data_IF_480762429261
#
_entry.id   IF_480762429261
#
_cell.length_a   1.000
_cell.length_b   1.000
_cell.length_c   1.000
_cell.angle_alpha   90.00
_cell.angle_beta   90.00
_cell.angle_gamma   90.00
#
_symmetry.space_group_name_H-M   'P 1'
#
loop_
_entity.id
_entity.type
_entity.pdbx_description
1 polymer ?
#
# COMPACT_ATOMS: atom_id res chain seq x y z
N UNK A 1 -21.75 -2.43 21.41
CA UNK A 1 -20.62 -2.34 21.54
C UNK A 1 -19.57 -3.75 22.22
N UNK A 2 -18.83 -3.89 21.14
CA UNK A 2 -18.03 -4.76 21.44
C UNK A 2 -16.58 -4.49 21.52
N UNK A 3 -16.44 -4.74 23.06
CA UNK A 3 -15.18 -4.42 23.59
C UNK A 3 -14.21 -5.73 23.50
N UNK A 4 -13.76 -6.48 21.97
CA UNK A 4 -13.42 -7.22 21.84
C UNK A 4 -12.10 -6.86 21.23
N UNK A 5 -10.71 -7.08 21.63
CA UNK A 5 -9.53 -6.76 20.78
C UNK A 5 -8.97 -7.33 19.88
N UNK A 6 -9.41 -8.22 19.61
CA UNK A 6 -9.78 -9.32 18.04
C UNK A 6 -10.82 -9.03 17.19
N UNK A 7 -11.47 -7.97 17.15
CA UNK A 7 -12.38 -6.90 16.02
C UNK A 7 -11.29 -6.12 15.72
N UNK A 8 -10.78 -5.22 16.44
CA UNK A 8 -9.88 -4.22 16.06
C UNK A 8 -8.06 -5.14 15.20
N UNK A 9 -7.78 -5.72 15.44
CA UNK A 9 -7.05 -6.26 14.79
C UNK A 9 -7.91 -7.06 13.22
N UNK A 10 -8.72 -7.62 12.96
CA UNK A 10 -9.66 -7.78 11.93
C UNK A 10 -10.00 -6.84 11.18
N UNK A 11 -10.47 -6.06 12.13
CA UNK A 11 -10.70 -4.36 11.26
C UNK A 11 -9.84 -4.32 10.08
N UNK A 12 -8.22 -3.67 10.79
CA UNK A 12 -7.06 -3.23 10.18
C UNK A 12 -6.59 -3.90 9.19
N UNK A 13 -6.52 -5.59 9.53
CA UNK A 13 -6.40 -6.29 8.21
C UNK A 13 -6.89 -6.04 6.87
N UNK A 14 -8.42 -6.34 7.59
CA UNK A 14 -9.55 -6.10 6.59
C UNK A 14 -9.67 -4.95 5.73
N UNK A 15 -9.47 -4.10 6.62
CA UNK A 15 -9.28 -2.62 5.78
C UNK A 15 -7.69 -2.40 4.80
N UNK A 16 -6.83 -2.69 5.08
CA UNK A 16 -5.39 -3.30 4.47
C UNK A 16 -6.12 -4.28 3.57
N UNK A 17 -6.32 -5.55 3.78
CA UNK A 17 -6.97 -6.37 2.53
C UNK A 17 -7.76 -5.71 1.31
N UNK A 18 -8.71 -4.79 1.86
CA UNK A 18 -9.71 -4.25 0.62
C UNK A 18 -8.79 -2.92 0.36
N UNK A 19 -7.84 -2.28 0.45
CA UNK A 19 -6.98 -1.33 -0.37
C UNK A 19 -6.20 -2.14 -1.38
N UNK A 20 -6.00 -3.38 -0.57
CA UNK A 20 -4.76 -4.65 -1.66
C UNK A 20 -5.81 -5.01 -3.03
N UNK A 21 -6.86 -5.67 -2.69
CA UNK A 21 -8.09 -5.77 -3.78
C UNK A 21 -7.73 -4.82 -4.93
N UNK A 22 -8.71 -3.27 -4.08
CA UNK A 22 -8.58 -2.13 -5.07
C UNK A 22 -7.42 -2.09 -6.02
N UNK A 23 -6.74 -1.93 -5.39
CA UNK A 23 -4.48 -1.66 -6.20
C UNK A 23 -4.68 -2.90 -6.97
N UNK A 24 -5.05 -4.31 -7.00
CA UNK A 24 -4.94 -5.07 -7.89
C UNK A 24 -6.00 -5.25 -8.82
N UNK A 25 -7.56 -4.86 -8.93
CA UNK A 25 -7.76 -4.04 -10.35
C UNK A 25 -7.42 -3.32 -10.37
N UNK A 26 -7.14 -2.55 -10.31
CA UNK A 26 -6.69 -1.06 -10.99
C UNK A 26 -4.96 -1.38 -11.53
N UNK A 27 -4.25 -2.44 -11.13
CA UNK A 27 -3.37 -2.96 -12.26
C UNK A 27 -3.65 -3.30 -13.33
N UNK A 28 -4.61 -4.04 -13.76
CA UNK A 28 -4.90 -5.12 -14.78
C UNK A 28 -5.83 -3.64 -15.98
N UNK A 29 -6.63 -2.91 -15.04
CA UNK A 29 -6.29 -1.55 -15.46
C UNK A 29 -5.40 -1.09 -16.64
N UNK A 30 -3.85 -0.19 -15.97
CA UNK A 30 -2.92 -0.07 -16.17
C UNK A 30 -2.23 -1.14 -17.53
N UNK A 31 -2.41 -2.66 -17.29
CA UNK A 31 -1.81 -3.61 -18.48
C UNK A 31 -2.75 -3.73 -19.28
N UNK A 32 -3.84 -3.48 -19.64
CA UNK A 32 -4.92 -2.88 -20.74
C UNK A 32 -4.54 -1.57 -21.10
N UNK A 33 -4.22 -0.75 -21.06
CA UNK A 33 -3.72 0.37 -21.34
C UNK A 33 -2.41 0.02 -21.70
N UNK A 34 -1.59 -0.74 -21.34
CA UNK A 34 -0.35 -0.70 -21.90
C UNK A 34 -0.46 -1.32 -23.06
N UNK A 35 -1.44 -2.27 -23.22
CA UNK A 35 -0.94 -3.37 -24.82
C UNK A 35 -2.30 -2.43 -25.59
N UNK A 36 -3.01 -1.36 -25.22
CA UNK A 36 -3.54 -0.46 -26.46
C UNK A 36 -2.66 0.66 -26.54
N UNK A 37 -1.11 0.88 -25.91
CA UNK A 37 -0.13 1.90 -26.11
C UNK A 37 -0.70 3.16 -25.20
N UNK A 38 -1.72 3.17 -24.59
CA UNK A 38 -2.50 4.19 -23.92
C UNK A 38 -1.38 4.77 -22.41
N UNK A 39 -0.44 5.99 -23.04
CA UNK A 39 0.08 6.69 -21.67
C UNK A 39 -0.59 7.61 -20.67
N UNK A 40 -1.89 8.15 -21.63
CA UNK A 40 -2.93 8.94 -20.41
C UNK A 40 -3.39 8.23 -19.56
N UNK A 41 -3.73 6.60 -20.20
CA UNK A 41 -4.66 6.29 -19.22
C UNK A 41 -3.60 5.27 -18.20
N UNK A 42 -2.69 5.08 -18.70
CA UNK A 42 -1.58 4.33 -17.80
C UNK A 42 -1.31 5.36 -16.60
N UNK A 43 -1.10 6.93 -17.10
CA UNK A 43 -0.46 8.17 -15.93
C UNK A 43 -2.40 8.44 -15.07
N UNK A 44 -2.87 8.29 -15.53
CA UNK A 44 -4.30 8.48 -14.97
C UNK A 44 -4.34 7.18 -13.83
N UNK A 45 -4.64 5.93 -14.07
CA UNK A 45 -4.51 4.87 -13.26
C UNK A 45 -3.54 4.76 -12.31
N UNK A 46 -1.78 5.02 -12.49
CA UNK A 46 -1.10 5.24 -11.68
C UNK A 46 -1.15 6.61 -10.60
N UNK A 47 -2.06 7.22 -10.83
CA UNK A 47 -2.68 8.01 -9.75
C UNK A 47 -3.48 7.89 -8.81
N UNK A 48 -4.58 6.94 -9.19
CA UNK A 48 -5.64 6.18 -8.49
C UNK A 48 -4.59 5.34 -7.94
N UNK A 49 -3.65 4.50 -8.14
CA UNK A 49 -2.92 3.76 -7.40
C UNK A 49 -2.11 4.46 -6.24
N UNK A 50 -1.86 5.54 -6.44
CA UNK A 50 -0.90 6.50 -5.38
C UNK A 50 -1.62 6.85 -4.61
N UNK A 51 -3.41 7.14 -4.89
CA UNK A 51 -4.01 7.73 -3.90
C UNK A 51 -4.27 6.87 -2.68
N UNK A 52 -4.25 5.42 -3.62
CA UNK A 52 -4.75 4.05 -1.89
C UNK A 52 -3.72 3.81 -1.56
N UNK A 53 -2.42 3.42 -2.05
CA UNK A 53 -0.92 3.53 -1.44
C UNK A 53 -0.23 4.06 -0.78
N UNK A 54 -0.58 5.64 -1.07
CA UNK A 54 0.53 6.55 0.38
C UNK A 54 -0.29 6.71 1.60
N UNK A 55 -1.74 6.22 1.95
CA UNK A 55 -2.54 5.96 2.91
C UNK A 55 -2.05 4.79 4.14
N UNK A 56 -2.22 4.22 2.72
CA UNK A 56 -1.72 2.79 2.88
C UNK A 56 -0.38 2.50 3.62
N UNK A 57 0.56 2.53 3.10
CA UNK A 57 1.98 2.66 3.57
C UNK A 57 2.32 3.18 4.61
N UNK A 58 1.72 4.61 4.66
CA UNK A 58 1.50 5.09 5.82
C UNK A 58 1.36 4.58 7.39
N UNK A 59 0.24 3.41 7.31
CA UNK A 59 -0.41 2.95 8.71
C UNK A 59 0.50 1.66 8.55
N UNK A 60 1.26 0.77 7.55
CA UNK A 60 2.24 -0.43 7.72
C UNK A 60 3.46 0.04 8.00
N UNK A 61 3.94 1.47 7.74
CA UNK A 61 5.36 1.73 8.13
C UNK A 61 5.23 1.83 9.46
N UNK A 62 4.22 2.68 9.96
CA UNK A 62 4.05 3.67 11.18
C UNK A 62 3.04 2.80 12.37
N UNK A 63 2.56 1.88 12.15
CA UNK A 63 1.82 1.18 13.10
C UNK A 63 2.35 -0.20 12.91
N UNK A 64 1.99 -1.06 11.07
CA UNK A 64 1.95 -2.40 11.40
C UNK A 64 3.73 -2.81 11.83
N UNK A 65 4.18 -2.34 11.15
CA UNK A 65 5.71 -3.12 10.97
C UNK A 65 6.67 -2.61 11.93
N UNK A 66 6.51 -1.39 12.94
CA UNK A 66 7.58 -1.20 14.03
C UNK A 66 7.22 -2.29 14.70
N UNK A 67 5.84 -3.44 14.86
CA UNK A 67 5.48 -3.99 15.98
C UNK A 67 6.11 -5.58 15.71
N UNK A 68 6.46 -5.63 14.30
CA UNK A 68 7.39 -6.67 14.14
C UNK A 68 8.91 -6.46 14.17
N UNK A 69 9.28 -5.03 13.80
CA UNK A 69 11.02 -4.82 13.19
C UNK A 69 11.72 -5.70 14.35
N UNK A 70 11.37 -5.83 15.86
CA UNK A 70 12.53 -6.25 16.43
C UNK A 70 12.79 -8.07 15.99
N UNK A 71 11.61 -8.48 15.72
CA UNK A 71 11.67 -10.39 15.31
C UNK A 71 12.13 -10.46 14.13
N UNK A 72 11.80 -9.56 13.18
CA UNK A 72 11.79 -9.60 11.88
C UNK A 72 12.61 -8.58 11.10
N UNK A 73 13.59 -7.68 11.17
CA UNK A 73 14.57 -6.52 10.85
C UNK A 73 14.60 -6.66 9.54
N UNK A 74 15.60 -7.41 8.99
CA UNK A 74 15.59 -7.49 7.46
C UNK A 74 14.06 -7.96 6.46
N UNK A 75 13.05 -8.34 7.40
CA UNK A 75 12.02 -8.43 6.08
C UNK A 75 11.40 -7.40 5.94
N UNK A 76 11.27 -6.64 6.99
CA UNK A 76 10.54 -5.43 7.31
C UNK A 76 11.17 -4.20 5.98
N UNK A 77 12.78 -4.06 6.80
CA UNK A 77 13.75 -3.07 5.84
C UNK A 77 13.28 -3.62 4.29
N UNK A 78 13.31 -4.60 4.38
CA UNK A 78 12.93 -5.21 2.32
C UNK A 78 11.21 -4.73 2.00
N UNK A 79 11.08 -4.85 2.84
CA UNK A 79 9.07 -4.33 2.35
C UNK A 79 9.47 -2.89 2.42
N UNK A 80 9.80 -1.83 2.99
CA UNK A 80 9.96 -0.53 2.87
C UNK A 80 10.95 -0.19 1.91
N UNK A 81 11.74 -1.08 1.77
CA UNK A 81 12.74 -0.96 0.19
C UNK A 81 11.94 -1.03 -1.05
N UNK A 82 10.74 -1.91 -1.04
CA UNK A 82 10.12 -2.68 -2.07
C UNK A 82 8.70 -0.91 -2.38
N UNK A 83 8.11 -0.45 -0.71
CA UNK A 83 7.26 0.78 -1.05
C UNK A 83 8.12 1.82 -1.78
N UNK A 84 9.22 1.98 -1.54
CA UNK A 84 10.15 3.47 -1.58
C UNK A 84 10.52 3.07 -3.31
N UNK A 85 10.46 1.72 -3.86
CA UNK A 85 11.11 1.69 -5.35
C UNK A 85 9.42 1.77 -6.11
N UNK A 86 8.41 1.09 -5.31
CA UNK A 86 7.13 1.44 -6.44
C UNK A 86 6.50 2.84 -6.13
N UNK A 87 6.34 3.58 -4.90
CA UNK A 87 6.09 4.46 -4.84
C UNK A 87 6.64 5.77 -5.85
N UNK A 88 7.43 5.70 -5.89
CA UNK A 88 9.39 6.40 -6.51
C UNK A 88 8.55 6.07 -8.38
N UNK A 89 7.93 5.03 -8.71
CA UNK A 89 8.20 4.92 -10.24
C UNK A 89 6.72 5.61 -10.61
N UNK A 90 5.15 5.35 -9.51
CA UNK A 90 3.84 5.59 -9.87
C UNK A 90 3.97 7.24 -9.45
N UNK A 91 4.70 8.11 -8.14
CA UNK A 91 4.89 9.01 -8.30
C UNK A 91 5.21 10.54 -9.26
N UNK A 92 6.14 9.55 -10.25
CA UNK A 92 6.25 9.96 -11.91
C UNK A 92 5.25 10.47 -12.76
N UNK A 93 4.22 10.05 -12.19
CA UNK A 93 3.32 10.54 -12.98
C UNK A 93 2.01 11.35 -12.59
N UNK A 94 2.22 12.17 -11.35
CA UNK A 94 1.91 13.04 -10.12
C UNK A 94 0.94 14.10 -11.18
N UNK A 95 1.97 14.81 -12.07
CA UNK A 95 2.02 15.99 -12.96
C UNK A 95 0.92 15.46 -14.45
N UNK A 96 0.79 14.54 -14.68
CA UNK A 96 0.16 14.09 -16.14
C UNK A 96 0.84 12.55 -16.75
N UNK A 97 1.50 12.64 -18.08
CA UNK A 97 2.07 12.33 -18.39
C UNK A 97 3.68 12.42 -18.46
N UNK A 98 4.35 11.44 -17.90
CA UNK A 98 5.72 11.25 -17.74
C UNK A 98 6.71 11.28 -19.34
N UNK A 99 7.09 12.46 -19.37
CA UNK A 99 7.62 13.12 -20.81
C UNK A 99 8.46 11.65 -21.25
N UNK A 100 9.22 10.77 -19.97
CA UNK A 100 10.17 9.70 -20.64
C UNK A 100 9.70 8.55 -21.12
N UNK A 101 10.17 7.94 -22.20
CA UNK A 101 9.36 7.16 -23.32
C UNK A 101 9.16 5.90 -22.49
N UNK A 102 10.64 5.59 -21.68
CA UNK A 102 10.52 4.09 -20.65
C UNK A 102 9.92 4.00 -19.85
N UNK A 103 8.91 5.13 -19.29
CA UNK A 103 8.53 5.31 -18.42
C UNK A 103 7.17 4.23 -18.14
N UNK A 104 6.66 3.70 -19.28
CA UNK A 104 5.42 2.48 -19.28
C UNK A 104 6.23 1.51 -18.98
N UNK A 105 7.33 0.71 -19.17
CA UNK A 105 7.67 -0.09 -18.91
C UNK A 105 8.23 -0.27 -17.45
N UNK A 106 8.55 0.61 -17.16
CA UNK A 106 9.19 0.73 -15.26
C UNK A 106 7.81 0.46 -14.89
N UNK A 107 7.01 1.49 -15.15
CA UNK A 107 5.53 1.32 -14.22
C UNK A 107 5.33 -0.48 -14.54
N UNK A 108 5.33 -0.99 -15.76
CA UNK A 108 4.99 -2.67 -15.50
C UNK A 108 5.90 -3.09 -14.59
N UNK A 109 6.98 -3.32 -14.73
CA UNK A 109 8.04 -3.83 -13.47
C UNK A 109 7.42 -3.61 -11.93
N UNK A 110 7.00 -2.30 -11.65
CA UNK A 110 6.67 -1.41 -10.23
C UNK A 110 5.69 -2.25 -10.03
N UNK A 111 4.15 -2.07 -10.83
CA UNK A 111 3.42 -3.22 -10.55
C UNK A 111 3.42 -4.84 -10.79
N UNK A 112 4.34 -5.07 -11.21
CA UNK A 112 4.91 -6.76 -11.14
C UNK A 112 5.26 -6.80 -9.52
N UNK A 113 6.36 -5.89 -9.31
CA UNK A 113 6.98 -5.78 -7.84
C UNK A 113 5.91 -5.56 -6.59
N UNK A 114 5.07 -4.67 -7.09
CA UNK A 114 3.64 -4.64 -6.53
C UNK A 114 2.62 -5.99 -5.83
N UNK A 115 2.67 -6.57 -6.82
CA UNK A 115 1.97 -7.54 -7.23
C UNK A 115 2.73 -8.98 -6.23
N UNK A 116 3.68 -9.09 -6.29
CA UNK A 116 4.52 -10.05 -5.03
C UNK A 116 4.91 -9.21 -3.88
N UNK A 117 4.78 -7.95 -3.68
CA UNK A 117 4.97 -7.33 -2.43
C UNK A 117 3.55 -7.72 -1.69
N UNK A 118 2.39 -7.16 -2.22
CA UNK A 118 1.00 -7.59 -1.79
C UNK A 118 0.97 -9.28 -1.08
N UNK A 119 1.65 -9.83 -1.97
CA UNK A 119 1.51 -11.48 -1.64
C UNK A 119 2.29 -11.92 -0.13
N UNK A 120 3.33 -11.20 -0.17
CA UNK A 120 4.20 -11.26 1.07
C UNK A 120 3.72 -11.02 2.08
N UNK A 121 2.46 -9.71 1.88
CA UNK A 121 1.61 -9.13 3.01
C UNK A 121 0.82 -10.17 3.36
N UNK A 122 -0.36 -10.22 2.18
CA UNK A 122 -0.99 -11.30 2.75
C UNK A 122 -1.43 -12.25 3.09
N UNK A 123 -0.03 -13.20 2.29
CA UNK A 123 0.09 -14.65 3.06
C UNK A 123 1.18 -15.27 3.75
N UNK A 124 1.94 -13.80 4.02
CA UNK A 124 3.44 -13.64 5.44
C UNK A 124 2.53 -12.65 6.60
N UNK A 125 3.28 -11.78 6.28
CA UNK A 125 3.27 -10.26 7.59
C UNK A 125 1.30 -10.46 7.97
N UNK A 126 0.43 -10.30 7.55
CA UNK A 126 -1.29 -10.62 7.81
C UNK A 126 -1.04 -11.56 8.80
N UNK A 127 -1.28 -12.72 8.32
CA UNK A 127 -1.23 -13.95 9.16
C UNK A 127 -0.33 -13.65 10.74
N UNK A 128 0.97 -13.07 10.16
CA UNK A 128 1.91 -13.60 11.32
C UNK A 128 1.45 -12.22 12.36
N UNK A 129 1.10 -10.77 11.89
CA UNK A 129 0.87 -10.47 13.22
C UNK A 129 -0.22 -10.76 13.95
N UNK A 130 -1.64 -11.39 13.30
CA UNK A 130 -2.73 -11.74 13.63
C UNK A 130 -2.68 -12.46 14.82
N UNK A 131 -1.02 -13.22 15.03
CA UNK A 131 -0.60 -14.44 15.99
C UNK A 131 0.03 -13.79 17.09
N UNK A 132 0.98 -12.33 16.55
CA UNK A 132 2.29 -11.97 17.45
C UNK A 132 2.14 -10.56 18.23
N UNK A 133 1.05 -10.00 17.39
CA UNK A 133 0.71 -8.50 17.90
C UNK A 133 0.09 -8.56 19.22
N UNK A 134 0.26 -7.71 20.75
CA UNK A 134 -0.42 -7.40 21.73
C UNK A 134 -1.76 -6.50 21.06
N UNK A 135 -2.82 -6.68 22.56
CA UNK A 135 -4.01 -5.13 21.83
C UNK A 135 -3.10 -3.82 21.83
N UNK A 136 -2.43 -3.50 22.55
CA UNK A 136 -1.47 -1.99 22.61
C UNK A 136 -0.51 -1.70 21.12
N UNK A 137 -0.38 -2.73 20.81
CA UNK A 137 0.36 -2.63 18.95
C UNK A 137 -0.77 -2.41 18.33
N UNK A 138 -2.09 -3.32 18.46
CA UNK A 138 -3.23 -2.98 17.60
C UNK A 138 -3.91 -1.60 17.87
N UNK A 139 -3.81 -1.28 18.99
CA UNK A 139 -4.47 0.38 19.09
C UNK A 139 -3.41 1.37 18.63
N UNK A 140 -2.19 1.04 18.88
CA UNK A 140 -0.84 1.83 17.81
C UNK A 140 -1.42 1.56 16.24
N UNK A 141 -1.92 0.86 15.80
CA UNK A 141 -1.93 0.82 14.43
C UNK A 141 -3.44 1.38 14.31
N UNK A 142 -3.99 1.18 14.75
CA UNK A 142 -5.76 2.11 14.67
C UNK A 142 -5.35 3.45 14.78
N UNK A 143 -4.46 3.62 15.88
CA UNK A 143 -4.06 5.17 16.07
C UNK A 143 -3.58 5.92 14.86
N UNK A 144 -3.10 5.32 14.39
CA UNK A 144 -2.33 5.65 12.60
C UNK A 144 -3.17 5.71 11.87
N UNK A 145 -3.96 4.78 11.68
CA UNK A 145 -5.01 4.93 10.61
C UNK A 145 -6.02 5.78 10.58
N UNK A 146 -6.49 6.21 12.10
CA UNK A 146 -7.24 7.34 12.21
C UNK A 146 -6.56 8.87 11.95
N UNK A 147 -5.17 9.33 12.31
CA UNK A 147 -3.90 10.20 12.12
C UNK A 147 -4.42 10.35 10.42
N UNK A 148 -3.86 9.23 9.84
CA UNK A 148 -4.03 9.46 8.33
C UNK A 148 -4.83 9.39 7.35
N UNK A 149 -6.36 8.89 8.06
CA UNK A 149 -7.79 9.00 7.35
C UNK A 149 -8.17 10.55 7.43
N UNK A 150 -7.69 11.67 8.80
CA UNK A 150 -8.27 12.15 8.91
C UNK A 150 -7.18 13.72 8.14
N UNK A 151 -6.11 13.53 8.46
CA UNK A 151 -5.09 14.17 7.33
C UNK A 151 -5.62 14.14 6.39
N UNK A 152 -6.10 13.07 5.64
CA UNK A 152 -6.70 12.78 3.85
C UNK A 152 -7.91 13.47 3.52
N UNK A 153 -8.92 13.52 4.90
CA UNK A 153 -10.30 14.27 5.33
C UNK A 153 -9.80 15.98 5.00
N UNK A 154 -8.77 16.72 5.55
CA UNK A 154 -8.56 17.85 5.83
C UNK A 154 -8.14 18.81 4.21
N UNK A 155 -8.93 19.03 3.61
CA UNK A 155 -8.83 19.70 2.16
C UNK A 155 -7.18 20.92 2.85
N UNK A 156 -6.87 20.83 2.16
CA UNK A 156 -5.08 21.55 1.73
C UNK A 156 -5.60 23.36 1.36
N UNK A 157 -6.35 24.18 2.11
CA UNK A 157 -6.60 25.50 2.02
C UNK A 157 -5.58 26.30 0.81
#
# INVERSE_FOLDING_TARGET
MCEYCGCQSIKAIAELTAEHDSVVNLISLVRAAHDGADAAEMARVARLITAILLPHTQVEEHGLFPAMSDEFPEQIDALEDEHRRIEKVLGEAADGVPADPGWPGRLMEALALLREHILKEQDGVFPATLAILTPEQWDMVDAVRTRVTDAASTPTR
#
